data_IF_244613910055
#
_entry.id   IF_244613910055
#
_cell.length_a   1.000
_cell.length_b   1.000
_cell.length_c   1.000
_cell.angle_alpha   90.00
_cell.angle_beta   90.00
_cell.angle_gamma   90.00
#
_symmetry.space_group_name_H-M   'P 1'
#
loop_
_entity.id
_entity.type
_entity.pdbx_description
1 polymer ?
#
# COMPACT_ATOMS: atom_id res chain seq x y z
N UNK A 1 50.98 -0.14 -2.14
CA UNK A 1 49.94 0.48 -1.87
C UNK A 1 49.01 1.02 -0.99
N UNK A 2 48.40 2.30 -1.41
CA UNK A 2 48.19 3.38 -0.45
C UNK A 2 46.54 2.99 0.23
N UNK A 3 46.07 2.87 1.45
CA UNK A 3 45.54 1.94 2.07
C UNK A 3 44.26 3.02 1.76
N UNK A 4 45.07 4.63 1.86
CA UNK A 4 43.74 5.47 1.81
C UNK A 4 43.25 5.40 0.34
N UNK A 5 43.81 5.86 -1.31
CA UNK A 5 43.53 5.58 -2.38
C UNK A 5 42.50 4.14 -2.77
N UNK A 6 42.64 3.21 -1.62
CA UNK A 6 41.75 1.89 -1.76
C UNK A 6 40.29 1.97 -1.20
N UNK A 7 40.85 2.79 -0.13
CA UNK A 7 39.11 2.86 0.90
C UNK A 7 38.63 4.38 -0.47
N UNK A 8 39.31 4.87 -0.75
CA UNK A 8 38.56 5.44 -1.72
C UNK A 8 37.76 5.51 -2.62
N UNK A 9 38.53 4.37 -3.57
CA UNK A 9 38.02 3.91 -4.82
C UNK A 9 36.92 2.74 -4.21
N UNK A 10 36.81 2.20 -2.68
CA UNK A 10 35.86 1.06 -2.09
C UNK A 10 34.81 2.17 -2.35
N UNK A 11 34.56 3.04 -1.84
CA UNK A 11 33.79 4.35 -1.25
C UNK A 11 32.98 4.96 -2.45
N UNK A 12 33.86 5.16 -4.24
CA UNK A 12 33.22 5.52 -4.97
C UNK A 12 32.78 4.29 -5.25
N UNK A 13 33.20 2.72 -5.84
CA UNK A 13 32.16 1.97 -6.51
C UNK A 13 31.13 1.21 -5.48
N UNK A 14 31.12 1.42 -4.38
CA UNK A 14 29.94 1.30 -3.68
C UNK A 14 28.45 2.08 -3.37
N UNK A 15 29.34 3.60 -3.61
CA UNK A 15 28.11 4.58 -4.12
C UNK A 15 27.56 4.32 -5.81
N UNK A 16 28.69 3.87 -6.49
CA UNK A 16 27.70 3.49 -7.71
C UNK A 16 27.04 2.24 -7.88
N UNK A 17 27.32 1.59 -6.84
CA UNK A 17 26.79 -0.10 -6.66
C UNK A 17 25.47 0.25 -6.27
N UNK A 18 25.18 1.38 -5.18
CA UNK A 18 24.11 1.80 -4.44
C UNK A 18 22.97 2.50 -5.39
N UNK A 19 23.52 3.85 -6.08
CA UNK A 19 22.76 4.14 -7.23
C UNK A 19 22.02 2.95 -8.43
N UNK A 20 23.07 2.24 -8.53
CA UNK A 20 22.43 0.95 -9.81
C UNK A 20 21.55 0.22 -9.25
N UNK A 21 21.83 -0.06 -7.44
CA UNK A 21 20.47 -0.77 -6.55
C UNK A 21 19.40 -0.07 -6.90
N UNK A 22 19.10 1.17 -6.62
CA UNK A 22 17.74 1.49 -7.11
C UNK A 22 16.84 1.36 -8.07
N UNK A 23 16.30 0.65 -8.54
CA UNK A 23 15.27 -0.33 -8.86
C UNK A 23 14.11 0.03 -9.11
N UNK A 24 13.20 0.20 -10.14
CA UNK A 24 12.00 0.35 -10.29
C UNK A 24 10.93 -0.21 -9.49
N UNK A 25 11.08 -1.62 -8.86
CA UNK A 25 10.38 -2.00 -7.46
C UNK A 25 10.47 -1.42 -6.30
N UNK A 26 11.86 -0.82 -6.03
CA UNK A 26 12.43 0.08 -4.74
C UNK A 26 11.34 1.10 -4.34
N UNK A 27 11.22 1.84 -5.67
CA UNK A 27 10.43 3.01 -6.22
C UNK A 27 8.52 2.34 -5.88
N UNK A 28 8.27 1.34 -6.17
CA UNK A 28 6.73 1.04 -5.55
C UNK A 28 6.78 0.79 -4.50
N UNK A 29 7.74 0.16 -3.68
CA UNK A 29 7.96 -0.04 -2.62
C UNK A 29 7.28 1.12 -1.57
N UNK A 30 8.87 1.99 -1.97
CA UNK A 30 8.21 3.77 -0.98
C UNK A 30 7.25 4.27 -1.29
N UNK A 31 6.70 4.40 -2.59
CA UNK A 31 5.53 5.01 -2.84
C UNK A 31 3.87 3.87 -2.06
N UNK A 32 3.90 3.09 -1.96
CA UNK A 32 3.11 1.99 -1.75
C UNK A 32 3.44 2.49 0.33
N UNK A 33 4.36 2.42 0.64
CA UNK A 33 4.77 2.83 1.75
C UNK A 33 3.92 4.21 2.53
N UNK A 34 4.27 5.27 1.41
CA UNK A 34 3.69 6.59 1.57
C UNK A 34 2.34 6.96 1.34
N UNK A 35 1.68 5.54 0.52
CA UNK A 35 0.00 6.16 0.18
C UNK A 35 -0.78 5.33 1.16
N UNK A 36 -0.15 4.62 2.06
CA UNK A 36 -0.45 3.85 3.72
C UNK A 36 -0.16 4.73 4.51
N UNK A 37 0.57 5.44 4.84
CA UNK A 37 1.07 6.46 5.66
C UNK A 37 0.09 7.84 5.55
N UNK A 38 -0.03 8.00 4.49
CA UNK A 38 -0.96 9.25 4.06
C UNK A 38 -2.46 8.79 4.62
N UNK A 39 -3.07 7.20 4.19
CA UNK A 39 -4.52 6.89 4.27
C UNK A 39 -4.31 6.70 6.10
N UNK A 40 -2.70 6.26 6.65
CA UNK A 40 -3.35 6.33 8.38
C UNK A 40 -3.86 7.93 8.82
N UNK A 41 -2.71 8.64 8.30
CA UNK A 41 -3.00 10.35 8.70
C UNK A 41 -4.44 10.94 8.45
N UNK A 42 -4.86 10.75 6.95
CA UNK A 42 -5.73 11.28 6.65
C UNK A 42 -6.85 10.47 7.76
N UNK A 43 -6.96 9.47 7.85
CA UNK A 43 -7.58 8.76 8.80
C UNK A 43 -8.26 9.47 10.18
N UNK A 44 -6.81 9.12 10.58
CA UNK A 44 -6.78 10.08 12.03
C UNK A 44 -6.83 11.29 12.06
N UNK A 45 -6.46 11.94 11.13
CA UNK A 45 -7.46 13.44 11.16
C UNK A 45 -8.44 13.76 11.27
N UNK A 46 -9.39 12.90 10.55
CA UNK A 46 -10.90 12.96 9.72
C UNK A 46 -11.40 12.37 11.37
N UNK A 47 -10.81 11.47 11.88
CA UNK A 47 -11.81 11.27 13.44
C UNK A 47 -11.10 12.46 13.99
N UNK A 48 -10.36 12.78 14.34
CA UNK A 48 -10.11 14.02 15.32
C UNK A 48 -10.92 15.37 14.95
N UNK A 49 -11.43 15.33 13.07
CA UNK A 49 -12.26 16.86 12.93
C UNK A 49 -13.81 15.68 13.31
N UNK A 50 -14.06 14.98 13.31
CA UNK A 50 -15.63 14.49 13.43
C UNK A 50 -15.59 14.65 14.78
N UNK A 51 -14.32 14.37 15.66
CA UNK A 51 -14.53 14.27 17.54
C UNK A 51 -15.04 15.77 17.65
N UNK A 52 -14.16 17.18 16.98
CA UNK A 52 -14.17 18.21 17.49
C UNK A 52 -15.80 18.99 16.97
N UNK A 53 -16.22 18.17 15.89
CA UNK A 53 -17.11 18.87 15.22
C UNK A 53 -18.78 17.96 16.54
N UNK A 54 -18.53 16.62 16.45
CA UNK A 54 -19.76 16.33 17.51
C UNK A 54 -19.80 17.15 19.18
N UNK A 55 -18.43 17.30 19.57
CA UNK A 55 -18.68 18.34 21.01
C UNK A 55 -19.19 19.71 20.27
N UNK A 56 -19.31 20.11 19.33
CA UNK A 56 -20.00 21.55 19.41
C UNK A 56 -21.66 21.11 18.58
N UNK A 57 -21.73 20.12 18.00
CA UNK A 57 -23.01 19.83 17.19
C UNK A 57 -24.01 18.53 18.18
N UNK A 58 -23.32 18.22 18.90
CA UNK A 58 -23.88 16.77 19.24
C UNK A 58 -24.79 15.91 18.61
N UNK A 59 -24.59 16.20 17.36
CA UNK A 59 -24.69 15.26 16.18
C UNK A 59 -24.17 14.19 15.17
N UNK A 60 -23.68 13.12 15.77
CA UNK A 60 -23.27 11.75 14.64
C UNK A 60 -23.66 11.70 13.29
N UNK A 61 -23.23 12.53 12.37
CA UNK A 61 -23.72 12.83 10.97
C UNK A 61 -22.48 11.54 10.48
N UNK A 62 -22.93 10.62 9.66
CA UNK A 62 -21.92 9.87 8.66
C UNK A 62 -20.55 10.17 8.34
N UNK A 63 -19.72 10.16 8.14
CA UNK A 63 -18.05 10.76 7.97
C UNK A 63 -18.68 11.38 6.71
N UNK A 64 -18.68 10.63 5.87
CA UNK A 64 -18.43 11.00 4.44
C UNK A 64 -19.77 12.65 3.98
N UNK A 65 -21.32 12.34 4.68
CA UNK A 65 -21.75 13.17 4.77
C UNK A 65 -21.55 14.90 5.61
N UNK A 66 -20.26 14.50 5.85
CA UNK A 66 -20.14 15.98 7.04
C UNK A 66 -18.98 16.58 6.61
N UNK A 67 -17.93 16.19 5.42
CA UNK A 67 -17.10 17.06 5.10
C UNK A 67 -18.05 18.13 3.97
N UNK A 68 -19.11 17.71 3.47
CA UNK A 68 -19.94 18.62 2.52
C UNK A 68 -20.75 19.67 3.20
N UNK A 69 -20.85 19.31 3.98
CA UNK A 69 -22.01 19.70 4.82
C UNK A 69 -21.36 20.79 6.13
N UNK A 70 -20.36 20.72 6.59
CA UNK A 70 -19.59 21.74 7.36
C UNK A 70 -19.73 23.18 7.06
N UNK A 71 -19.79 23.46 5.68
CA UNK A 71 -20.14 24.99 5.37
C UNK A 71 -21.24 25.23 5.42
N UNK A 72 -22.32 24.35 5.88
CA UNK A 72 -24.20 24.85 6.10
C UNK A 72 -24.19 25.46 7.54
N UNK A 73 -23.38 24.80 8.50
CA UNK A 73 -23.61 24.93 10.11
C UNK A 73 -22.83 26.37 10.80
N UNK A 74 -24.28 26.78 11.08
CA UNK A 74 -23.80 27.75 11.70
C UNK A 74 -23.25 27.72 13.59
N UNK A 75 -21.80 27.88 13.13
CA UNK A 75 -21.09 27.91 14.46
C UNK A 75 -21.18 28.99 15.43
N UNK A 76 -20.99 28.83 16.79
CA UNK A 76 -21.55 30.03 17.65
C UNK A 76 -19.95 30.77 18.18
N UNK A 77 -19.33 29.87 17.86
CA UNK A 77 -17.36 30.33 18.01
C UNK A 77 -16.90 30.78 16.69
N UNK A 78 -16.76 31.52 16.61
CA UNK A 78 -16.09 32.28 15.09
C UNK A 78 -14.54 31.08 15.09
N UNK A 79 -13.85 31.76 16.44
CA UNK A 79 -12.43 30.86 16.39
C UNK A 79 -12.30 29.56 15.74
N UNK A 80 -13.02 28.79 16.59
CA UNK A 80 -13.22 27.12 16.64
C UNK A 80 -13.72 26.70 15.00
N UNK A 81 -14.83 27.34 14.48
CA UNK A 81 -14.93 27.26 12.71
C UNK A 81 -13.66 27.64 12.37
N UNK A 82 -12.85 28.72 12.36
CA UNK A 82 -11.93 29.05 11.90
C UNK A 82 -11.07 27.46 11.91
N UNK A 83 -10.45 26.76 13.14
CA UNK A 83 -9.91 25.77 13.26
C UNK A 83 -10.74 24.63 12.61
N UNK A 84 -11.66 24.12 12.91
CA UNK A 84 -12.22 23.16 12.17
C UNK A 84 -12.00 23.58 10.73
N UNK A 85 -11.91 24.56 9.98
CA UNK A 85 -11.81 24.61 8.35
C UNK A 85 -10.76 24.63 7.81
N UNK A 86 -9.55 24.85 9.02
CA UNK A 86 -8.15 24.75 8.75
C UNK A 86 -7.55 23.05 8.46
N UNK A 87 -8.40 22.79 10.00
CA UNK A 87 -7.69 21.16 9.61
C UNK A 87 -9.10 20.88 8.22
N UNK A 88 -9.89 20.97 8.09
CA UNK A 88 -10.51 20.40 6.59
C UNK A 88 -9.85 20.63 5.47
N UNK A 89 -9.46 21.66 5.31
CA UNK A 89 -8.54 22.14 4.23
C UNK A 89 -7.09 21.43 4.11
N UNK A 90 -6.55 20.95 5.28
CA UNK A 90 -5.34 20.29 5.62
C UNK A 90 -5.85 18.42 4.98
N UNK A 91 -6.79 18.13 5.31
CA UNK A 91 -7.24 16.82 5.03
C UNK A 91 -7.34 16.94 3.63
N UNK A 92 -8.06 17.70 2.97
CA UNK A 92 -8.48 17.60 1.45
C UNK A 92 -7.15 17.56 0.53
N UNK A 93 -5.90 18.78 1.04
CA UNK A 93 -4.91 18.46 0.30
C UNK A 93 -3.82 17.19 0.48
N UNK A 94 -4.33 16.55 1.87
CA UNK A 94 -3.42 15.24 1.77
C UNK A 94 -4.25 14.44 0.87
N UNK A 95 -5.66 14.38 0.81
CA UNK A 95 -6.31 13.62 -0.24
C UNK A 95 -6.15 13.57 -1.71
N UNK A 96 -5.59 14.74 -1.85
CA UNK A 96 -5.46 15.18 -2.93
C UNK A 96 -3.95 14.65 -3.42
N UNK A 97 -2.96 15.18 -2.39
CA UNK A 97 -1.87 14.45 -2.48
C UNK A 97 -1.55 12.20 -3.30
N UNK A 98 -2.32 12.09 -1.70
CA UNK A 98 -2.13 10.35 -2.30
C UNK A 98 -3.21 10.07 -3.46
N UNK A 99 -3.87 11.06 -4.03
CA UNK A 99 -4.83 10.55 -5.07
C UNK A 99 -3.21 11.13 -6.26
N UNK A 100 -2.82 11.35 -6.17
CA UNK A 100 -1.22 12.13 -7.45
C UNK A 100 -0.24 10.64 -6.79
N UNK A 101 -0.10 10.19 -5.63
CA UNK A 101 0.99 9.48 -5.69
C UNK A 101 0.12 7.90 -5.91
N UNK A 102 -1.56 7.89 -5.84
CA UNK A 102 -1.52 6.43 -6.62
C UNK A 102 -1.43 6.51 -8.26
N UNK A 103 -1.89 7.62 -8.60
CA UNK A 103 -1.95 7.69 -9.91
C UNK A 103 -0.52 6.97 -10.61
N UNK A 104 0.34 7.80 -9.67
CA UNK A 104 2.25 8.04 -10.50
C UNK A 104 2.14 6.15 -9.69
N UNK A 105 1.78 5.75 -8.84
CA UNK A 105 2.11 4.22 -8.68
C UNK A 105 1.33 3.73 -9.62
N UNK A 106 0.62 3.87 -10.17
CA UNK A 106 -0.29 3.10 -11.29
C UNK A 106 1.00 3.37 -12.79
N UNK A 107 1.17 4.20 -12.52
CA UNK A 107 2.67 4.26 -13.88
C UNK A 107 3.66 3.55 -13.64
N UNK A 108 4.05 3.48 -12.89
CA UNK A 108 5.31 2.66 -11.85
C UNK A 108 5.26 1.38 -12.11
N UNK A 109 4.05 0.97 -11.31
CA UNK A 109 3.24 -0.61 -11.36
C UNK A 109 3.18 -1.31 -13.43
N UNK A 110 2.74 -0.02 -14.05
CA UNK A 110 2.67 -0.40 -15.35
C UNK A 110 3.65 -0.64 -16.15
N UNK A 111 4.88 0.16 -15.34
CA UNK A 111 5.94 0.08 -16.45
C UNK A 111 6.58 -0.92 -15.85
N UNK A 112 6.66 -1.74 -14.38
CA UNK A 112 7.52 -2.04 -13.94
C UNK A 112 6.85 -4.13 -14.07
N UNK A 113 6.13 -4.01 -13.92
CA UNK A 113 5.31 -5.32 -13.49
C UNK A 113 3.84 -5.14 -14.64
N UNK A 114 3.86 -5.40 -15.73
CA UNK A 114 2.23 -5.53 -16.13
C UNK A 114 1.80 -6.59 -16.47
N UNK A 115 2.12 -7.55 -15.79
CA UNK A 115 1.50 -8.65 -15.85
C UNK A 115 0.71 -9.30 -14.43
N UNK A 116 1.60 -8.42 -13.51
CA UNK A 116 0.70 -8.74 -12.18
C UNK A 116 -0.24 -7.46 -12.13
N UNK A 117 -0.50 -6.39 -12.59
CA UNK A 117 -1.01 -5.28 -12.63
C UNK A 117 -2.57 -5.33 -13.42
N UNK A 118 -2.11 -6.20 -13.99
CA UNK A 118 -3.12 -6.91 -15.02
C UNK A 118 -4.08 -8.08 -14.13
N UNK A 119 -4.02 -8.58 -13.54
CA UNK A 119 -3.99 -9.71 -12.59
C UNK A 119 -5.17 -8.87 -10.87
N UNK A 120 -4.16 -7.82 -10.71
CA UNK A 120 -4.19 -7.90 -9.25
C UNK A 120 -5.11 -6.39 -9.12
N UNK A 121 -4.71 -5.53 -9.99
CA UNK A 121 -4.31 -3.87 -10.04
C UNK A 121 -3.41 -3.36 -9.39
N UNK A 122 -2.78 -2.40 -9.58
CA UNK A 122 -1.17 -1.43 -9.43
C UNK A 122 -1.02 -1.39 -7.31
N UNK A 123 -2.38 -1.34 -6.82
CA UNK A 123 -2.61 -1.17 -5.49
C UNK A 123 -2.19 -2.11 -4.63
N UNK A 124 -2.80 -3.61 -5.01
CA UNK A 124 -2.66 -4.84 -4.72
C UNK A 124 -1.58 -5.43 -4.85
N UNK A 125 -0.83 -5.35 -6.24
CA UNK A 125 0.58 -6.21 -6.99
C UNK A 125 1.52 -5.14 -5.84
N UNK A 126 1.29 -3.87 -5.74
CA UNK A 126 2.42 -3.25 -5.11
C UNK A 126 2.90 -3.97 -3.81
N UNK A 127 1.78 -3.50 -2.69
CA UNK A 127 1.44 -4.36 -1.51
C UNK A 127 2.23 -5.64 -1.17
N UNK A 128 1.96 -6.41 -2.49
CA UNK A 128 3.05 -7.88 -2.59
C UNK A 128 4.12 -7.61 -2.75
N UNK A 129 4.51 -7.30 -3.58
CA UNK A 129 5.95 -6.16 -3.86
C UNK A 129 6.65 -6.37 -2.01
N UNK A 130 6.03 -5.23 -1.81
CA UNK A 130 6.41 -4.76 -0.16
C UNK A 130 6.67 -5.37 0.68
N UNK A 131 5.49 -6.73 1.07
CA UNK A 131 5.35 -7.29 1.90
C UNK A 131 6.73 -8.42 1.47
N UNK A 132 7.36 -8.99 0.61
CA UNK A 132 7.81 -9.71 -0.05
C UNK A 132 8.98 -9.51 -0.30
N UNK A 133 9.42 -7.78 -0.16
CA UNK A 133 10.81 -6.94 0.14
C UNK A 133 11.52 -6.98 -0.83
N UNK A 134 10.56 -6.74 -2.48
CA UNK A 134 11.06 -6.79 -4.04
C UNK A 134 10.73 -7.75 -4.62
N UNK A 135 10.45 -7.30 -6.07
CA UNK A 135 9.54 -7.98 -7.21
C UNK A 135 10.55 -9.47 -7.15
N UNK A 136 11.85 -9.27 -6.88
CA UNK A 136 12.58 -10.89 -6.80
C UNK A 136 11.91 -11.93 -5.92
N UNK A 137 12.43 -11.37 -4.83
CA UNK A 137 11.38 -11.86 -3.78
C UNK A 137 10.50 -12.64 -3.92
N UNK A 138 9.22 -11.81 -4.82
CA UNK A 138 7.74 -12.18 -4.68
C UNK A 138 8.11 -13.29 -5.81
N UNK A 139 8.51 -13.35 -6.84
CA UNK A 139 8.72 -14.26 -8.15
C UNK A 139 9.49 -15.60 -7.48
N UNK A 140 9.94 -15.48 -6.96
CA UNK A 140 10.73 -16.73 -6.08
C UNK A 140 9.59 -17.42 -5.18
N UNK A 141 8.76 -17.10 -4.66
CA UNK A 141 7.29 -17.32 -4.04
C UNK A 141 6.59 -18.43 -4.58
N UNK A 142 5.78 -19.38 -3.87
CA UNK A 142 5.32 -20.37 -4.86
C UNK A 142 4.11 -19.70 -3.91
N UNK A 143 2.91 -20.24 -4.73
CA UNK A 143 1.44 -19.90 -5.09
C UNK A 143 0.99 -20.20 -3.73
N UNK A 144 1.16 -20.58 -2.64
CA UNK A 144 0.30 -21.41 -1.05
C UNK A 144 1.23 -20.15 -0.39
N UNK A 145 2.84 -19.35 -0.53
CA UNK A 145 3.00 -18.48 0.24
C UNK A 145 2.25 -17.23 -0.24
N UNK A 146 2.16 -16.89 -1.46
CA UNK A 146 1.18 -15.95 -1.96
C UNK A 146 -0.15 -15.36 -1.74
N UNK A 147 -0.73 -16.93 -1.48
CA UNK A 147 -1.94 -16.69 -0.89
C UNK A 147 -2.11 -16.20 0.37
N UNK A 148 -1.71 -16.36 1.45
CA UNK A 148 -1.35 -16.12 2.83
C UNK A 148 -0.53 -14.25 2.59
N UNK A 149 0.32 -13.96 2.20
CA UNK A 149 1.03 -13.00 2.29
C UNK A 149 -0.01 -11.98 3.22
N UNK A 150 0.85 -11.61 4.02
CA UNK A 150 -0.03 -10.22 5.00
C UNK A 150 -0.43 -10.93 6.37
N UNK A 151 -1.09 -12.56 6.12
CA UNK A 151 -1.51 -12.79 7.04
C UNK A 151 -0.66 -13.99 8.26
N UNK A 152 0.81 -13.26 7.95
CA UNK A 152 1.77 -14.22 8.91
C UNK A 152 1.60 -14.41 10.56
N UNK A 153 0.73 -13.35 10.95
CA UNK A 153 0.63 -13.66 12.04
C UNK A 153 -0.64 -14.66 12.54
N UNK A 154 -1.31 -14.87 11.66
CA UNK A 154 -2.52 -15.79 11.59
C UNK A 154 -1.86 -17.51 11.36
N UNK A 155 -1.17 -17.17 10.05
CA UNK A 155 -0.45 -18.39 10.03
C UNK A 155 0.42 -19.30 10.91
N UNK A 156 1.35 -18.10 11.62
CA UNK A 156 2.18 -18.35 12.65
C UNK A 156 0.94 -18.95 14.02
N UNK A 157 0.37 -18.59 14.84
CA UNK A 157 -0.77 -19.20 15.18
C UNK A 157 -1.06 -20.28 14.91
N UNK A 158 -1.48 -20.79 13.59
CA UNK A 158 -2.02 -22.13 13.37
C UNK A 158 -0.62 -22.83 13.20
N UNK A 159 0.64 -22.48 13.15
CA UNK A 159 2.03 -23.70 13.08
C UNK A 159 2.03 -23.70 14.86
N UNK A 160 2.07 -22.61 15.88
CA UNK A 160 2.34 -22.52 17.21
C UNK A 160 0.92 -23.42 17.96
N UNK A 161 -0.02 -22.94 17.47
CA UNK A 161 -1.75 -23.81 18.36
C UNK A 161 -2.13 -24.36 17.91
N UNK A 162 -2.15 -24.81 16.52
CA UNK A 162 -3.08 -26.14 15.72
C UNK A 162 -4.30 -24.97 15.75
N UNK A 163 -4.63 -23.94 15.49
CA UNK A 163 -6.05 -22.87 14.96
C UNK A 163 -6.21 -23.07 13.88
N UNK A 164 -6.96 -23.09 13.06
CA UNK A 164 -7.63 -23.03 11.49
C UNK A 164 -6.35 -21.95 10.62
N UNK A 165 -6.21 -22.78 9.77
CA UNK A 165 -4.92 -21.46 9.07
C UNK A 165 -5.82 -20.54 8.16
N UNK A 166 -5.07 -19.69 8.15
CA UNK A 166 -5.85 -18.43 7.49
C UNK A 166 -6.23 -18.74 5.22
N UNK A 167 -6.83 -18.67 4.84
CA UNK A 167 -7.24 -18.79 3.91
C UNK A 167 -6.81 -18.15 2.84
N UNK A 168 -6.52 -16.10 3.27
CA UNK A 168 -6.08 -15.52 2.24
C UNK A 168 -5.16 -14.56 3.22
N UNK A 169 -4.25 -13.75 2.65
CA UNK A 169 -3.75 -12.60 3.34
C UNK A 169 -4.11 -11.31 2.38
N UNK A 170 -3.73 -10.38 2.11
CA UNK A 170 -3.75 -8.92 1.23
C UNK A 170 -4.05 -9.24 0.01
N UNK A 171 -4.37 -10.05 -0.48
CA UNK A 171 -4.82 -10.58 -1.94
C UNK A 171 -6.31 -10.88 -1.60
N UNK A 172 -7.10 -10.61 -0.31
CA UNK A 172 -8.73 -10.85 -0.12
C UNK A 172 -9.49 -9.04 -0.19
N UNK A 173 -8.28 -8.56 -0.67
CA UNK A 173 -8.94 -7.00 -1.20
C UNK A 173 -9.51 -7.04 -2.40
N UNK A 174 -8.85 -7.72 -2.94
CA UNK A 174 -9.08 -8.20 -4.60
C UNK A 174 -10.82 -9.13 -4.77
N UNK A 175 -11.28 -8.15 -6.12
CA UNK A 175 -12.51 -8.32 -5.96
C UNK A 175 -13.11 -9.47 -6.29
N UNK A 176 -12.55 -10.24 -7.26
CA UNK A 176 -12.74 -11.88 -7.12
C UNK A 176 -12.93 -12.29 -5.85
N UNK A 177 -12.18 -12.11 -5.24
CA UNK A 177 -12.48 -12.77 -3.63
C UNK A 177 -12.75 -12.01 -2.56
N UNK A 178 -13.67 -10.65 -2.63
CA UNK A 178 -14.76 -10.55 -1.73
C UNK A 178 -15.51 -10.88 -2.00
N UNK A 179 -16.05 -10.35 -2.91
CA UNK A 179 -17.28 -10.99 -3.96
C UNK A 179 -17.54 -12.49 -3.69
N UNK A 180 -16.70 -13.28 -3.83
CA UNK A 180 -17.13 -14.82 -4.17
C UNK A 180 -17.85 -15.71 -2.74
N UNK A 181 -18.95 -16.36 -2.82
CA UNK A 181 -19.48 -17.27 -1.98
C UNK A 181 -18.04 -18.42 -1.52
N UNK A 182 -17.11 -18.93 -2.35
CA UNK A 182 -15.95 -19.49 -2.14
C UNK A 182 -14.58 -18.85 -2.20
N UNK A 183 -14.72 -18.05 -0.90
CA UNK A 183 -13.35 -17.33 -0.86
C UNK A 183 -12.17 -18.11 -1.19
N UNK A 184 -12.07 -18.98 -0.27
CA UNK A 184 -10.94 -19.77 -0.37
C UNK A 184 -10.35 -20.17 -1.51
N UNK A 185 -11.31 -20.89 -2.56
CA UNK A 185 -11.25 -21.35 -3.63
C UNK A 185 -10.45 -20.23 -4.82
N UNK A 186 -11.12 -19.08 -4.81
CA UNK A 186 -10.92 -18.23 -5.41
C UNK A 186 -9.71 -17.31 -5.03
N UNK A 187 -9.54 -17.15 -3.65
CA UNK A 187 -7.87 -16.92 -3.25
C UNK A 187 -6.61 -17.99 -3.89
N UNK A 188 -7.40 -19.59 -3.96
CA UNK A 188 -5.79 -20.12 -4.62
C UNK A 188 -5.88 -19.77 -6.29
N UNK A 189 -7.00 -20.11 -6.74
CA UNK A 189 -7.18 -19.86 -8.15
C UNK A 189 -5.91 -18.16 -7.91
N UNK A 190 -6.43 -17.12 -7.82
CA UNK A 190 -6.02 -15.80 -7.66
C UNK A 190 -4.45 -15.95 -7.51
N UNK A 191 -3.71 -16.34 -6.63
CA UNK A 191 -2.58 -16.70 -6.15
C UNK A 191 -1.67 -17.32 -7.17
N UNK A 192 -2.49 -18.29 -7.57
CA UNK A 192 -1.48 -19.15 -8.72
C UNK A 192 -1.70 -18.50 -10.09
N UNK A 193 -2.34 -17.46 -10.42
CA UNK A 193 -2.19 -16.73 -11.87
C UNK A 193 -1.28 -15.54 -11.62
N UNK A 194 -1.20 -15.28 -10.35
CA UNK A 194 -0.26 -13.68 -9.49
C UNK A 194 1.76 -14.58 -9.74
N UNK A 195 1.53 -16.06 -8.79
CA UNK A 195 2.65 -16.70 -8.93
C UNK A 195 2.99 -16.99 -10.98
N UNK A 196 2.59 -16.45 -11.76
CA UNK A 196 2.78 -17.20 -12.76
C UNK A 196 3.58 -15.25 -13.62
N UNK A 197 2.07 -14.58 -13.60
CA UNK A 197 2.40 -13.54 -14.03
C UNK A 197 3.62 -12.37 -13.10
N UNK A 198 3.86 -13.01 -11.96
CA UNK A 198 5.28 -12.38 -11.27
C UNK A 198 6.33 -12.80 -11.82
N UNK A 199 6.51 -14.11 -11.93
CA UNK A 199 7.77 -14.99 -12.67
C UNK A 199 7.86 -14.31 -14.23
N UNK A 200 6.74 -14.32 -14.76
CA UNK A 200 6.81 -13.54 -16.38
C UNK A 200 7.81 -12.15 -15.99
N UNK A 201 6.78 -11.21 -15.31
CA UNK A 201 7.66 -9.83 -15.63
C UNK A 201 8.72 -9.81 -14.36
N UNK A 202 9.12 -10.96 -13.89
CA UNK A 202 10.92 -10.59 -13.10
C UNK A 202 11.94 -11.32 -14.32
N UNK A 203 11.48 -12.56 -14.90
CA UNK A 203 12.17 -13.86 -15.77
C UNK A 203 12.14 -13.60 -17.03
N UNK A 204 10.88 -13.09 -17.30
CA UNK A 204 10.59 -12.31 -18.85
C UNK A 204 10.90 -11.37 -19.79
N UNK A 205 11.56 -10.56 -18.89
CA UNK A 205 12.46 -9.39 -19.34
C UNK A 205 13.57 -9.87 -19.92
N UNK A 206 13.46 -9.83 -21.49
CA UNK A 206 14.67 -10.20 -21.67
C UNK A 206 15.95 -9.12 -21.61
N UNK A 207 16.66 -9.81 -21.23
CA UNK A 207 18.30 -8.84 -21.01
C UNK A 207 18.19 -8.07 -22.27
N UNK A 208 18.66 -7.06 -22.25
CA UNK A 208 19.40 -6.04 -23.66
C UNK A 208 20.92 -6.52 -23.25
#
# INVERSE_FOLDING_TARGET
MNLKELREKNIFKTKEDLKKSVKDDVLVIQTVHLIDDLLLIINKLTTNLRERFELEFGSAKNTLDFFSELDKFNFKNNEEKERIFILKKVINNLVEFKDSEEKYLGILMGRCCNNLTNICGSYIGAKLILIAGGLENLAKMPSSKIQVLGAEKALFRHLTSGEKPPKFGVIFAHETISTSLKKGKAARQLASKISIGVKKDYYGKIPL
#
